data_IF_357297817510
#
_entry.id   IF_357297817510
#
_cell.length_a   1.000
_cell.length_b   1.000
_cell.length_c   1.000
_cell.angle_alpha   90.00
_cell.angle_beta   90.00
_cell.angle_gamma   90.00
#
_symmetry.space_group_name_H-M   'P 1'
#
loop_
_entity.id
_entity.type
_entity.pdbx_description
1 polymer ?
#
# COMPACT_ATOMS: atom_id res chain seq x y z
N UNK A 1 -64.17 -2.82 9.24
CA UNK A 1 -63.96 -4.57 9.73
C UNK A 1 -62.78 -4.59 10.30
N UNK A 2 -62.22 -4.21 11.67
CA UNK A 2 -61.30 -4.44 12.72
C UNK A 2 -60.56 -5.82 12.67
N UNK A 3 -59.56 -6.47 12.18
CA UNK A 3 -58.91 -7.43 12.57
C UNK A 3 -57.79 -7.10 13.47
N UNK A 4 -58.35 -7.96 14.87
CA UNK A 4 -57.74 -8.18 16.09
C UNK A 4 -55.65 -8.83 15.95
N UNK A 5 -55.04 -8.62 16.10
CA UNK A 5 -53.44 -8.78 15.90
C UNK A 5 -53.84 -9.51 17.81
N UNK A 6 -53.37 -10.99 18.05
CA UNK A 6 -52.82 -11.66 19.31
C UNK A 6 -51.56 -10.95 19.69
N UNK A 7 -51.89 -11.23 21.53
CA UNK A 7 -50.68 -10.82 22.27
C UNK A 7 -49.38 -11.47 22.31
N UNK A 8 -48.08 -10.67 22.42
CA UNK A 8 -47.08 -11.31 22.42
C UNK A 8 -46.60 -11.76 23.83
N UNK A 9 -46.01 -13.07 24.39
CA UNK A 9 -45.62 -13.79 25.48
C UNK A 9 -44.34 -12.89 26.25
N UNK A 10 -44.69 -13.16 27.51
CA UNK A 10 -43.98 -12.35 28.18
C UNK A 10 -42.70 -13.04 28.48
N UNK A 11 -41.66 -12.39 28.30
CA UNK A 11 -39.70 -12.57 28.82
C UNK A 11 -39.84 -13.43 29.90
N UNK A 12 -39.74 -14.49 30.32
CA UNK A 12 -38.84 -14.60 31.78
C UNK A 12 -37.27 -13.92 32.14
N UNK A 13 -37.56 -13.71 33.65
CA UNK A 13 -36.21 -13.25 33.95
C UNK A 13 -35.07 -13.94 33.70
N UNK A 14 -34.32 -13.40 32.72
CA UNK A 14 -32.85 -14.11 32.88
C UNK A 14 -31.95 -14.19 34.35
N UNK A 15 -31.37 -14.94 35.03
CA UNK A 15 -30.59 -15.05 36.11
C UNK A 15 -29.08 -14.50 35.41
N UNK A 16 -28.21 -13.53 35.99
CA UNK A 16 -27.18 -13.17 35.64
C UNK A 16 -25.65 -14.93 35.94
N UNK A 17 -25.67 -14.70 34.48
CA UNK A 17 -24.36 -15.80 34.48
C UNK A 17 -22.70 -15.13 35.12
N UNK A 18 -22.38 -15.73 35.69
CA UNK A 18 -21.50 -15.04 36.79
C UNK A 18 -19.89 -15.03 35.50
N UNK A 19 -18.72 -14.04 35.77
CA UNK A 19 -17.91 -13.76 35.36
C UNK A 19 -17.31 -14.44 34.87
N UNK A 20 -16.40 -14.92 33.68
CA UNK A 20 -15.63 -16.06 33.84
C UNK A 20 -13.68 -15.65 34.38
N UNK A 21 -13.47 -16.59 34.53
CA UNK A 21 -11.86 -16.07 35.53
C UNK A 21 -10.92 -15.22 34.48
N UNK A 22 -10.15 -14.47 35.36
CA UNK A 22 -9.15 -13.91 34.84
C UNK A 22 -8.29 -14.65 34.36
N UNK A 23 -7.78 -14.94 33.05
CA UNK A 23 -6.44 -15.33 32.17
C UNK A 23 -5.48 -14.56 33.00
N UNK A 24 -4.59 -15.77 33.66
CA UNK A 24 -3.57 -15.28 33.89
C UNK A 24 -2.43 -14.96 32.85
N UNK A 25 -2.01 -14.16 32.01
CA UNK A 25 -0.83 -13.68 31.39
C UNK A 25 0.57 -13.63 31.58
N UNK A 26 0.98 -14.53 31.26
CA UNK A 26 2.45 -15.23 31.78
C UNK A 26 3.44 -15.52 30.39
N UNK A 27 3.58 -14.84 29.58
CA UNK A 27 4.91 -15.02 28.23
C UNK A 27 5.37 -13.96 28.12
N UNK A 28 6.62 -14.57 27.75
CA UNK A 28 7.81 -13.26 27.71
C UNK A 28 7.37 -12.25 27.08
N UNK A 29 8.15 -11.03 27.88
CA UNK A 29 7.79 -9.56 27.80
C UNK A 29 8.66 -9.36 26.69
N UNK A 30 8.92 -9.38 25.15
CA UNK A 30 9.61 -8.66 24.27
C UNK A 30 9.64 -7.27 24.61
N UNK A 31 10.89 -6.90 24.25
CA UNK A 31 12.03 -5.52 25.10
C UNK A 31 11.23 -4.70 24.62
N UNK A 32 10.90 -3.26 25.40
CA UNK A 32 10.09 -2.56 25.21
C UNK A 32 10.48 -1.50 24.19
N UNK A 33 9.31 -1.48 23.31
CA UNK A 33 9.36 -0.15 22.46
C UNK A 33 8.39 0.80 23.39
N UNK A 34 9.27 1.80 23.87
CA UNK A 34 9.00 3.16 24.24
C UNK A 34 7.72 3.41 23.56
N UNK A 35 6.61 3.43 24.14
CA UNK A 35 5.39 4.42 23.72
C UNK A 35 6.36 6.15 23.63
N UNK A 36 6.65 6.62 21.79
CA UNK A 36 6.55 7.81 21.68
C UNK A 36 6.00 8.77 22.34
N UNK A 37 5.95 9.95 23.18
CA UNK A 37 4.90 10.67 23.55
C UNK A 37 4.31 11.33 22.05
N UNK A 38 3.08 11.06 22.21
CA UNK A 38 2.14 11.93 21.55
C UNK A 38 3.01 13.62 20.74
N UNK A 39 2.81 13.48 19.45
CA UNK A 39 3.68 14.62 18.79
C UNK A 39 2.56 15.86 19.39
N UNK A 40 3.21 17.12 19.91
CA UNK A 40 2.30 18.31 20.80
C UNK A 40 1.10 18.30 19.24
N UNK A 41 -0.17 18.90 19.65
CA UNK A 41 -1.12 19.16 18.60
C UNK A 41 -0.87 20.24 17.75
N UNK A 42 -0.20 21.11 17.59
CA UNK A 42 0.55 21.67 16.40
C UNK A 42 1.57 20.66 15.65
N UNK A 43 2.03 19.96 15.88
CA UNK A 43 3.31 18.69 15.67
C UNK A 43 2.26 17.46 15.05
N UNK A 44 1.16 17.13 15.51
CA UNK A 44 0.60 16.33 14.63
C UNK A 44 -0.36 17.10 13.57
N UNK A 45 -0.67 17.94 13.67
CA UNK A 45 -1.48 18.84 12.55
C UNK A 45 -0.71 19.42 11.64
N UNK A 46 0.63 18.91 11.00
CA UNK A 46 2.23 19.73 10.64
C UNK A 46 1.26 20.09 9.30
N UNK A 47 1.23 19.41 8.58
CA UNK A 47 0.74 18.45 6.95
C UNK A 47 -0.45 19.51 6.52
N UNK A 48 -1.06 20.35 7.86
CA UNK A 48 -2.30 21.47 7.73
C UNK A 48 -1.41 22.63 6.91
N UNK A 49 -0.47 23.23 7.29
CA UNK A 49 0.78 24.79 7.06
C UNK A 49 1.77 23.69 6.06
N UNK A 50 2.39 22.51 5.76
CA UNK A 50 2.96 22.04 5.20
C UNK A 50 2.88 22.35 3.50
N UNK A 51 4.22 22.92 2.93
CA UNK A 51 4.43 22.89 1.39
C UNK A 51 4.88 21.71 1.26
N UNK A 52 4.80 20.84 0.14
CA UNK A 52 4.31 19.74 0.13
C UNK A 52 5.51 19.86 -1.51
N UNK A 53 6.74 19.14 -1.68
CA UNK A 53 7.64 18.75 -2.88
C UNK A 53 7.57 18.04 -3.27
N UNK A 54 7.13 17.08 -4.84
CA UNK A 54 6.96 16.18 -5.28
C UNK A 54 8.15 15.93 -6.02
N UNK A 55 8.62 14.41 -5.39
CA UNK A 55 9.61 13.65 -6.31
C UNK A 55 9.61 13.07 -7.19
N UNK A 56 9.91 12.67 -8.49
CA UNK A 56 10.54 11.75 -9.20
C UNK A 56 12.09 11.10 -8.50
N UNK A 57 12.53 10.74 -8.21
CA UNK A 57 13.60 10.33 -7.65
C UNK A 57 14.39 9.65 -8.98
N UNK A 58 14.16 9.22 -10.07
CA UNK A 58 14.94 8.87 -11.36
C UNK A 58 15.15 9.96 -12.19
N UNK A 59 14.37 11.34 -11.65
CA UNK A 59 14.41 12.61 -12.66
C UNK A 59 15.04 13.62 -11.95
N UNK A 60 15.72 13.13 -10.47
CA UNK A 60 15.71 14.49 -9.82
C UNK A 60 17.60 14.91 -9.86
N UNK A 61 18.45 13.66 -9.53
CA UNK A 61 19.42 13.80 -9.54
C UNK A 61 20.12 12.48 -8.97
N UNK A 62 21.13 11.96 -10.44
CA UNK A 62 22.30 11.41 -10.43
C UNK A 62 23.26 11.03 -10.22
N UNK A 63 23.69 10.47 -8.86
CA UNK A 63 24.82 10.38 -8.45
C UNK A 63 25.99 9.61 -8.68
N UNK A 64 25.74 8.42 -9.32
CA UNK A 64 26.68 7.43 -9.55
C UNK A 64 27.09 7.60 -11.05
N UNK A 65 26.18 8.43 -11.99
CA UNK A 65 26.81 8.66 -13.39
C UNK A 65 26.18 7.30 -14.45
N UNK A 66 25.17 6.91 -13.91
CA UNK A 66 24.57 5.65 -15.00
C UNK A 66 23.27 6.22 -15.34
N UNK A 67 22.96 7.91 -15.34
CA UNK A 67 22.05 8.25 -16.04
C UNK A 67 20.32 8.45 -15.54
N UNK A 68 20.37 7.56 -14.42
CA UNK A 68 19.07 7.35 -13.82
C UNK A 68 19.65 8.35 -12.26
N UNK A 69 18.53 8.73 -11.58
CA UNK A 69 18.28 9.55 -10.44
C UNK A 69 18.22 8.91 -8.94
N UNK A 70 18.87 8.35 -8.14
CA UNK A 70 19.07 7.65 -7.35
C UNK A 70 18.65 8.28 -5.66
N UNK A 71 18.61 7.80 -4.98
CA UNK A 71 18.40 8.07 -3.40
C UNK A 71 19.55 9.51 -2.82
N UNK A 72 20.74 8.19 -3.00
CA UNK A 72 21.74 8.85 -3.20
C UNK A 72 22.11 10.36 -3.38
N UNK A 73 21.80 10.64 -4.70
CA UNK A 73 21.82 11.74 -5.32
C UNK A 73 20.49 12.40 -4.81
N UNK A 74 19.30 12.42 -4.45
CA UNK A 74 18.19 13.23 -3.51
C UNK A 74 18.72 13.50 -2.29
N UNK A 75 19.33 12.62 -2.06
CA UNK A 75 20.48 13.46 -0.38
C UNK A 75 21.05 14.29 -0.09
N UNK A 76 22.26 14.31 -1.64
CA UNK A 76 23.07 14.97 -1.87
C UNK A 76 22.16 16.50 -1.80
N UNK A 77 21.14 16.86 -2.06
CA UNK A 77 20.35 17.45 -2.74
C UNK A 77 19.51 18.25 -1.58
N UNK A 78 19.79 18.23 -0.67
CA UNK A 78 19.10 18.33 0.64
C UNK A 78 18.93 19.63 1.11
N UNK A 79 20.47 20.05 0.71
CA UNK A 79 20.83 21.51 1.18
C UNK A 79 19.95 22.45 0.03
N UNK A 80 19.51 22.03 -0.89
CA UNK A 80 18.83 22.91 -1.97
C UNK A 80 17.25 23.12 -1.09
N UNK A 81 16.72 21.75 -1.31
CA UNK A 81 15.32 21.74 -0.36
C UNK A 81 15.12 22.55 0.42
N UNK A 82 16.11 22.22 1.86
CA UNK A 82 16.08 23.38 2.73
C UNK A 82 16.03 24.47 2.46
N UNK A 83 17.17 25.53 1.61
CA UNK A 83 17.56 26.54 1.23
C UNK A 83 15.68 27.44 0.46
N UNK A 84 15.29 26.10 -0.59
CA UNK A 84 14.02 26.05 -1.43
C UNK A 84 12.76 26.15 0.08
N UNK A 85 12.90 25.94 1.42
CA UNK A 85 11.80 26.11 1.89
C UNK A 85 10.66 24.68 2.11
N UNK A 86 11.10 23.86 1.76
CA UNK A 86 9.87 22.44 1.46
C UNK A 86 9.76 22.14 2.91
N UNK A 87 8.30 22.08 3.54
CA UNK A 87 8.39 21.52 4.91
C UNK A 87 8.55 19.25 4.81
N UNK A 88 8.04 19.02 3.60
CA UNK A 88 7.71 17.69 3.10
C UNK A 88 8.00 17.55 1.70
N UNK A 89 9.03 16.55 1.53
CA UNK A 89 9.13 15.82 0.36
C UNK A 89 7.96 14.62 0.44
N UNK A 90 7.33 14.57 -0.83
CA UNK A 90 6.57 13.30 -1.70
C UNK A 90 7.17 12.43 -2.42
N UNK A 91 7.38 11.21 -1.89
CA UNK A 91 8.33 10.34 -2.79
C UNK A 91 7.21 9.43 -4.05
N UNK A 92 7.23 9.54 -4.84
CA UNK A 92 6.59 8.42 -6.47
C UNK A 92 7.28 7.01 -5.81
N UNK A 93 6.85 6.34 -6.41
CA UNK A 93 6.99 5.10 -6.14
C UNK A 93 8.79 4.26 -5.97
N UNK A 94 9.14 4.07 -5.18
CA UNK A 94 10.84 3.63 -5.16
C UNK A 94 11.01 2.48 -4.93
N UNK A 95 9.67 1.69 -5.16
CA UNK A 95 9.66 0.08 -4.64
C UNK A 95 10.19 -0.54 -6.28
N UNK A 96 10.97 -1.86 -5.84
CA UNK A 96 11.00 -2.90 -6.95
C UNK A 96 9.87 -3.22 -7.76
N UNK A 97 10.23 -2.44 -9.37
CA UNK A 97 8.64 -2.81 -10.16
C UNK A 97 9.46 -3.12 -11.58
N UNK A 98 8.82 -3.87 -12.40
CA UNK A 98 9.40 -3.95 -13.85
C UNK A 98 8.82 -2.62 -14.49
N UNK A 99 8.59 -1.76 -14.31
CA UNK A 99 8.76 -0.27 -14.60
C UNK A 99 7.49 0.13 -15.95
N UNK A 100 6.57 -1.33 -15.92
CA UNK A 100 5.22 -1.01 -16.77
C UNK A 100 4.82 -0.05 -17.20
N UNK A 101 4.15 0.62 -15.48
CA UNK A 101 3.34 1.78 -15.22
C UNK A 101 4.48 2.79 -14.42
N UNK A 102 5.61 3.22 -14.63
CA UNK A 102 6.31 4.16 -14.03
C UNK A 102 6.78 3.65 -12.26
N UNK A 103 6.79 2.71 -12.23
CA UNK A 103 7.04 2.34 -10.71
C UNK A 103 5.34 2.23 -9.97
N UNK A 104 4.48 2.34 -10.65
CA UNK A 104 3.28 1.65 -9.55
C UNK A 104 2.62 0.25 -9.60
N UNK A 105 3.55 -0.55 -10.94
CA UNK A 105 3.18 -2.04 -11.00
C UNK A 105 4.25 -2.56 -9.94
N UNK A 106 4.21 -2.47 -9.05
CA UNK A 106 4.82 -3.14 -7.46
C UNK A 106 5.03 -4.44 -7.82
N UNK A 107 6.36 -4.83 -7.77
CA UNK A 107 6.44 -6.16 -7.47
C UNK A 107 7.20 -6.98 -5.56
N UNK A 108 7.89 -5.84 -5.55
CA UNK A 108 7.94 -5.92 -4.18
C UNK A 108 7.92 -4.78 -2.66
N UNK A 109 6.73 -4.93 -1.83
CA UNK A 109 6.88 -3.51 -1.10
C UNK A 109 7.46 -3.46 0.18
N UNK A 110 8.92 -4.08 0.49
CA UNK A 110 9.22 -4.76 1.31
C UNK A 110 11.10 -4.24 1.04
N UNK A 111 11.42 -3.42 -0.06
CA UNK A 111 12.89 -2.81 -0.59
C UNK A 111 12.77 -1.68 -1.29
N UNK A 112 14.14 -1.19 -1.67
CA UNK A 112 13.96 -0.30 -2.95
C UNK A 112 14.27 -0.87 -3.97
N UNK A 113 13.88 -0.38 -5.05
CA UNK A 113 14.68 -0.40 -6.47
C UNK A 113 15.55 -0.36 -6.67
N UNK A 114 16.15 -1.69 -7.37
CA UNK A 114 18.08 -1.56 -6.89
C UNK A 114 18.68 -0.31 -7.82
N UNK A 115 18.29 0.03 -9.35
CA UNK A 115 18.51 0.91 -9.53
C UNK A 115 18.49 2.36 -8.63
N UNK A 116 17.50 2.77 -7.62
CA UNK A 116 17.36 3.69 -6.59
C UNK A 116 18.34 3.73 -5.79
N UNK A 117 18.78 2.48 -5.25
CA UNK A 117 19.67 2.43 -4.23
C UNK A 117 19.21 0.93 -3.04
N UNK A 118 19.60 1.39 -2.19
CA UNK A 118 19.43 0.47 -1.24
C UNK A 118 18.41 0.66 -0.02
N UNK A 119 17.82 -0.24 0.80
CA UNK A 119 17.18 0.20 2.27
C UNK A 119 17.66 1.51 3.05
N UNK A 120 19.03 0.72 3.41
CA UNK A 120 20.16 2.06 3.86
C UNK A 120 20.24 2.95 3.44
N UNK A 121 19.88 3.14 1.62
CA UNK A 121 20.68 4.78 0.89
C UNK A 121 19.20 5.12 1.62
N UNK A 122 17.91 4.68 1.83
CA UNK A 122 16.34 5.14 2.22
C UNK A 122 16.57 5.68 3.52
N UNK A 123 17.20 4.41 4.82
CA UNK A 123 17.44 5.12 5.67
C UNK A 123 18.07 6.39 6.23
N UNK A 124 19.69 6.66 4.89
CA UNK A 124 20.27 7.57 5.36
C UNK A 124 19.87 8.81 4.85
N UNK A 125 18.88 8.55 3.71
CA UNK A 125 18.01 9.70 3.49
C UNK A 125 17.06 10.38 4.12
N UNK A 126 16.35 9.68 5.16
CA UNK A 126 15.38 10.49 5.88
C UNK A 126 16.11 10.39 7.03
N UNK A 127 17.17 9.77 7.51
CA UNK A 127 17.77 10.53 8.74
C UNK A 127 18.36 12.18 8.78
N UNK A 128 19.10 12.14 7.35
CA UNK A 128 19.24 13.42 6.81
C UNK A 128 18.67 14.65 6.56
N UNK A 129 17.41 14.08 6.16
CA UNK A 129 16.25 14.53 5.84
C UNK A 129 15.75 15.80 7.29
N UNK A 130 14.85 14.09 7.90
CA UNK A 130 14.87 14.90 9.39
C UNK A 130 15.62 15.93 10.15
N UNK A 131 16.71 15.55 9.59
CA UNK A 131 17.91 16.41 10.84
C UNK A 131 18.03 17.60 10.42
N UNK A 132 17.08 18.11 8.99
CA UNK A 132 16.78 19.22 8.57
C UNK A 132 15.31 19.99 8.81
N UNK A 133 14.39 18.98 9.46
CA UNK A 133 13.37 19.18 10.07
C UNK A 133 12.29 18.85 8.60
N UNK A 134 12.97 18.49 7.74
CA UNK A 134 12.35 18.20 6.36
C UNK A 134 11.22 16.35 6.61
N UNK A 135 10.52 16.46 6.15
CA UNK A 135 9.91 15.56 6.62
C UNK A 135 9.38 14.56 5.28
N UNK A 136 9.09 13.39 5.21
CA UNK A 136 9.06 12.41 3.92
C UNK A 136 7.76 11.47 4.23
N UNK A 137 6.80 11.49 3.38
CA UNK A 137 5.84 10.91 2.76
C UNK A 137 6.79 10.19 1.46
N UNK A 138 5.40 8.64 1.50
CA UNK A 138 5.40 8.39 -0.01
C UNK A 138 4.16 7.46 -0.71
N UNK A 139 3.91 7.10 -2.06
CA UNK A 139 2.87 6.95 -2.64
C UNK A 139 3.28 5.28 -1.94
N UNK A 140 2.10 4.79 -2.37
CA UNK A 140 1.61 3.48 -1.84
C UNK A 140 0.34 2.85 -2.13
N UNK A 141 0.39 2.52 -3.07
CA UNK A 141 -0.32 1.26 -4.02
C UNK A 141 -1.14 -0.10 -3.27
N UNK A 142 -1.91 0.64 -3.20
CA UNK A 142 -2.67 -0.15 -2.13
C UNK A 142 -3.75 -1.07 -2.79
N UNK A 143 -4.05 -0.95 -3.96
CA UNK A 143 -5.35 -1.89 -4.84
C UNK A 143 -4.56 -2.84 -5.26
N UNK A 144 -3.51 -2.63 -6.27
CA UNK A 144 -3.06 -3.94 -6.98
C UNK A 144 -1.52 -4.07 -6.70
N UNK A 145 -1.21 -5.10 -7.66
CA UNK A 145 0.74 -5.48 -7.67
C UNK A 145 1.25 -5.37 -9.06
N UNK A 146 1.87 -5.52 -9.15
CA UNK A 146 2.84 -5.99 -10.63
C UNK A 146 2.48 -7.69 -10.81
N UNK A 147 2.13 -8.24 -11.66
CA UNK A 147 2.05 -9.64 -12.64
C UNK A 147 3.33 -10.33 -12.30
N UNK A 148 4.22 -9.56 -12.06
CA UNK A 148 5.41 -10.32 -11.20
C UNK A 148 5.56 -10.24 -9.92
N UNK A 149 4.78 -9.88 -9.31
CA UNK A 149 4.74 -9.99 -7.63
C UNK A 149 4.60 -11.75 -7.34
N UNK A 150 5.52 -11.88 -6.22
CA UNK A 150 5.54 -13.43 -6.13
C UNK A 150 4.47 -13.75 -5.34
N UNK A 151 3.49 -12.77 -4.52
CA UNK A 151 2.15 -13.12 -4.48
C UNK A 151 1.11 -13.74 -5.72
N UNK A 152 1.30 -12.50 -6.89
CA UNK A 152 0.50 -12.89 -7.87
C UNK A 152 1.11 -14.39 -9.00
N UNK A 153 2.65 -14.35 -8.85
CA UNK A 153 2.11 -16.39 -9.45
C UNK A 153 2.33 -17.02 -8.98
N UNK A 154 1.74 -16.98 -7.52
CA UNK A 154 1.41 -18.09 -6.58
C UNK A 154 0.11 -17.76 -6.51
N UNK A 155 -0.61 -17.24 -6.75
CA UNK A 155 -2.13 -17.59 -7.01
C UNK A 155 -2.41 -17.55 -8.32
N UNK A 156 -1.75 -17.14 -9.74
CA UNK A 156 -2.28 -17.81 -10.61
C UNK A 156 -1.82 -19.07 -11.44
N UNK A 157 -0.63 -19.78 -10.26
CA UNK A 157 -0.45 -20.76 -10.37
C UNK A 157 -1.19 -22.10 -10.11
N UNK A 158 -2.02 -21.94 -9.05
CA UNK A 158 -3.04 -22.69 -8.75
C UNK A 158 -4.06 -22.05 -8.05
N UNK A 159 -5.12 -22.69 -7.94
CA UNK A 159 -6.51 -22.27 -7.09
C UNK A 159 -6.75 -22.80 -6.11
N UNK A 160 -5.56 -23.37 -5.26
CA UNK A 160 -5.88 -23.82 -4.14
C UNK A 160 -4.21 -23.40 -3.64
N UNK A 161 -3.55 -22.84 -3.85
CA UNK A 161 -2.45 -22.60 -2.69
C UNK A 161 -2.66 -21.57 -1.66
N UNK A 162 -2.07 -20.91 -1.06
CA UNK A 162 -2.50 -20.49 0.54
C UNK A 162 -2.08 -18.72 -0.13
N UNK A 163 -2.41 -18.76 -1.10
CA UNK A 163 -2.72 -17.39 -1.85
C UNK A 163 -3.53 -17.36 -3.06
N UNK A 164 -4.37 -17.94 -3.35
CA UNK A 164 -5.36 -18.15 -4.40
C UNK A 164 -6.25 -17.41 -4.62
N UNK A 165 -7.01 -16.93 -3.29
CA UNK A 165 -7.72 -15.76 -2.56
C UNK A 165 -7.35 -14.12 -2.99
N UNK A 166 -5.72 -14.27 -2.96
CA UNK A 166 -5.21 -12.74 -2.52
C UNK A 166 -5.87 -12.08 -4.04
N UNK A 167 -6.13 -12.67 -4.87
CA UNK A 167 -6.43 -11.75 -6.25
C UNK A 167 -7.88 -11.70 -6.70
N UNK A 168 -8.22 -11.21 -7.32
CA UNK A 168 -10.22 -11.51 -7.45
C UNK A 168 -10.13 -11.88 -8.92
N UNK A 169 -10.36 -13.54 -8.47
CA UNK A 169 -10.67 -14.23 -9.65
C UNK A 169 -11.93 -14.79 -9.93
N UNK A 170 -12.08 -15.23 -11.15
CA UNK A 170 -13.68 -15.55 -11.63
C UNK A 170 -13.55 -16.08 -13.28
N UNK A 171 -14.49 -17.39 -13.25
CA UNK A 171 -14.51 -18.34 -14.58
C UNK A 171 -15.05 -17.48 -15.13
N UNK A 172 -15.70 -16.39 -15.46
CA UNK A 172 -16.16 -15.61 -16.29
C UNK A 172 -15.34 -14.14 -16.47
N UNK A 173 -15.88 -13.50 -17.59
CA UNK A 173 -15.43 -11.88 -17.34
C UNK A 173 -16.70 -10.81 -17.11
N UNK A 174 -17.68 -11.16 -16.55
CA UNK A 174 -19.34 -10.61 -16.62
C UNK A 174 -19.40 -10.45 -15.35
N UNK A 175 -18.47 -9.86 -14.59
CA UNK A 175 -18.79 -9.27 -13.51
C UNK A 175 -18.57 -8.21 -13.10
N UNK A 176 -19.22 -7.17 -12.66
CA UNK A 176 -19.30 -5.61 -12.69
C UNK A 176 -19.43 -4.78 -14.40
N UNK A 177 -20.24 -5.37 -14.89
CA UNK A 177 -19.87 -4.86 -16.01
C UNK A 177 -20.18 -3.12 -15.82
N UNK A 178 -21.01 -2.62 -14.80
CA UNK A 178 -21.12 -1.10 -14.62
C UNK A 178 -19.42 -0.77 -14.31
N UNK A 179 -18.81 -1.26 -14.17
CA UNK A 179 -17.27 -0.50 -13.44
C UNK A 179 -16.73 -0.15 -15.08
N UNK A 180 -16.48 1.25 -15.18
CA UNK A 180 -15.94 1.48 -16.37
C UNK A 180 -14.20 1.23 -16.74
N UNK A 181 -13.90 0.78 -17.59
CA UNK A 181 -12.27 0.55 -18.41
C UNK A 181 -11.70 1.91 -17.57
N UNK A 182 -10.64 2.18 -17.54
CA UNK A 182 -9.78 3.33 -16.81
C UNK A 182 -9.30 3.82 -17.95
N UNK A 183 -8.49 3.06 -18.93
CA UNK A 183 -7.50 3.04 -19.69
C UNK A 183 -8.08 2.63 -20.81
N UNK A 184 -9.25 3.09 -21.51
CA UNK A 184 -9.80 2.37 -22.39
C UNK A 184 -9.58 2.75 -24.32
N UNK A 185 -8.64 3.50 -24.29
CA UNK A 185 -7.62 3.05 -25.42
C UNK A 185 -6.31 2.10 -25.34
N UNK A 186 -6.44 1.34 -24.48
CA UNK A 186 -5.04 0.46 -24.37
C UNK A 186 -6.02 -0.77 -23.91
N UNK A 187 -6.93 -0.74 -23.01
CA UNK A 187 -7.14 -1.87 -22.23
C UNK A 187 -8.88 -2.06 -22.52
N UNK A 188 -8.93 -3.52 -23.56
CA UNK A 188 -10.36 -4.12 -23.76
C UNK A 188 -11.39 -4.24 -22.96
N UNK A 189 -11.19 -4.82 -21.79
CA UNK A 189 -11.98 -5.26 -20.64
C UNK A 189 -10.94 -4.52 -19.36
N UNK A 190 -12.06 -5.08 -18.13
CA UNK A 190 -11.26 -5.24 -16.64
C UNK A 190 -10.59 -6.54 -16.38
N UNK A 191 -10.81 -7.61 -17.29
CA UNK A 191 -10.77 -8.81 -16.86
C UNK A 191 -9.98 -9.50 -18.06
N UNK A 192 -9.00 -10.13 -17.53
CA UNK A 192 -8.07 -10.57 -18.61
C UNK A 192 -7.97 -12.02 -17.86
N UNK A 193 -8.00 -12.95 -18.86
CA UNK A 193 -7.58 -14.58 -19.00
C UNK A 193 -6.16 -15.50 -18.59
N UNK A 194 -6.29 -16.31 -17.70
CA UNK A 194 -5.02 -16.74 -17.09
C UNK A 194 -5.03 -18.11 -17.66
N UNK A 195 -4.48 -18.57 -18.83
CA UNK A 195 -4.61 -19.96 -19.31
C UNK A 195 -4.13 -21.02 -18.12
N UNK A 196 -3.03 -21.01 -17.49
CA UNK A 196 -2.74 -21.98 -16.97
C UNK A 196 -4.23 -22.46 -15.37
N UNK A 197 -4.18 -21.13 -14.63
CA UNK A 197 -5.18 -21.67 -13.67
C UNK A 197 -6.91 -21.19 -14.40
N UNK A 198 -7.04 -21.19 -16.06
CA UNK A 198 -8.28 -21.46 -16.59
C UNK A 198 -9.05 -20.32 -15.68
N UNK A 199 -9.42 -19.51 -15.41
CA UNK A 199 -9.72 -18.05 -15.20
C UNK A 199 -9.22 -16.71 -15.04
N UNK A 200 -10.51 -16.18 -15.23
CA UNK A 200 -10.27 -14.48 -15.56
C UNK A 200 -9.79 -13.79 -13.68
N UNK A 201 -8.61 -12.54 -14.09
CA UNK A 201 -8.38 -12.07 -13.21
C UNK A 201 -9.10 -10.44 -13.70
N UNK A 202 -9.32 -9.51 -12.23
CA UNK A 202 -9.64 -8.68 -12.27
C UNK A 202 -8.37 -7.50 -12.25
N UNK A 203 -8.85 -6.09 -12.77
CA UNK A 203 -8.00 -5.43 -12.88
C UNK A 203 -8.34 -4.06 -13.35
N UNK A 204 -8.13 -3.16 -12.42
CA UNK A 204 -8.87 -1.37 -13.16
C UNK A 204 -7.74 -0.98 -13.84
N UNK A 205 -6.35 -0.77 -13.88
CA UNK A 205 -5.47 0.07 -14.22
C UNK A 205 -5.03 -1.06 -15.96
N UNK A 206 -3.62 -1.87 -15.56
CA UNK A 206 -2.91 -2.54 -16.87
C UNK A 206 -3.39 -3.73 -16.50
N UNK A 207 -3.31 -4.41 -17.05
CA UNK A 207 -3.89 -6.06 -17.44
C UNK A 207 -2.18 -6.81 -16.42
N UNK A 208 -1.52 -6.11 -16.70
CA UNK A 208 -0.19 -6.18 -15.49
C UNK A 208 -0.25 -5.66 -14.24
N UNK A 209 -1.43 -5.46 -13.88
CA UNK A 209 -1.68 -5.02 -12.31
C UNK A 209 -2.84 -5.38 -12.23
N UNK A 210 -2.81 -6.53 -11.49
CA UNK A 210 -3.79 -7.40 -11.04
C UNK A 210 -4.00 -6.96 -9.29
N UNK A 211 -5.12 -6.70 -9.37
CA UNK A 211 -6.15 -6.08 -8.35
C UNK A 211 -6.24 -7.28 -6.94
N UNK A 212 -5.79 -6.80 -5.81
CA UNK A 212 -5.74 -7.41 -4.93
C UNK A 212 -7.28 -7.56 -4.58
N UNK A 213 -7.64 -8.63 -3.62
CA UNK A 213 -9.20 -9.00 -3.29
C UNK A 213 -9.95 -8.28 -1.94
#
# INVERSE_FOLDING_TARGET
MAVSRPPRPIRGRRTPRGAPPARRAGGPRLPGIRPSALPARGEAEWYRRAVFYEVFTRGFFDSNDDGIGDLAGLRAKLDYLEWLGVDCLWLLPYYPSPLRDGGYDISDFFTVHPELGTLDDLVAFLDDAHRRDIRVVADLVMNHTSDQHPWFVESSSSRSSPKADFYVWNDDDHRWPEARVVFVDVETSNWTFVPERQQYYWHRFYSHQPDLN
#
